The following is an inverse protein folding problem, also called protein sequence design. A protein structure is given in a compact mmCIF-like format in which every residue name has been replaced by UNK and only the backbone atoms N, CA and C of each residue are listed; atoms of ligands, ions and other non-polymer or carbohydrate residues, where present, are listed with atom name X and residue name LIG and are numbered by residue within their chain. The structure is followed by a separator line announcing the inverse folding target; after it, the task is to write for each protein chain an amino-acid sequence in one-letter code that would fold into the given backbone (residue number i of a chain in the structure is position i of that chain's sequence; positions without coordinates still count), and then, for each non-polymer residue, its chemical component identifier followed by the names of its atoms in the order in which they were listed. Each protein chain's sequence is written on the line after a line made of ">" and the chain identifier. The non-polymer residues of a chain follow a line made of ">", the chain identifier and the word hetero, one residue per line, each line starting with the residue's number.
data_IF_616199559540
#
_entry.id   IF_616199559540
#
_cell.length_a   1.000
_cell.length_b   1.000
_cell.length_c   1.000
_cell.angle_alpha   90.00
_cell.angle_beta   90.00
_cell.angle_gamma   90.00
#
_symmetry.space_group_name_H-M   'P 1'
#
loop_
_entity.id
_entity.type
_entity.pdbx_description
1 polymer ?
#
# COMPACT_ATOMS: atom_id res chain seq x y z
N UNK A 1 24.75 -3.53 -6.06
CA UNK A 1 24.85 -4.22 -7.08
C UNK A 1 24.83 -6.03 -6.73
N UNK A 2 23.92 -6.51 -5.64
CA UNK A 2 23.83 -8.02 -5.35
C UNK A 2 22.43 -8.50 -5.56
N UNK A 3 21.21 -7.84 -5.71
CA UNK A 3 19.85 -7.90 -6.05
C UNK A 3 19.42 -8.80 -6.88
N UNK A 4 19.81 -8.56 -8.32
CA UNK A 4 19.80 -9.84 -9.26
C UNK A 4 20.52 -10.96 -9.52
N UNK A 5 20.90 -11.67 -8.84
CA UNK A 5 21.48 -12.97 -8.79
C UNK A 5 20.55 -14.06 -8.38
N UNK A 6 19.89 -13.30 -7.38
CA UNK A 6 19.03 -14.42 -6.29
C UNK A 6 17.76 -14.60 -6.95
N UNK A 7 17.54 -13.72 -8.14
CA UNK A 7 16.06 -13.98 -8.52
C UNK A 7 16.12 -14.95 -9.93
N UNK A 8 17.41 -15.16 -10.59
CA UNK A 8 17.42 -16.16 -11.87
C UNK A 8 17.32 -17.30 -11.10
N UNK A 9 18.01 -17.98 -9.75
CA UNK A 9 17.92 -19.06 -9.57
C UNK A 9 17.08 -20.14 -8.98
N UNK A 10 15.86 -19.05 -8.96
CA UNK A 10 14.32 -19.57 -8.42
C UNK A 10 13.77 -20.48 -9.68
N UNK A 11 13.47 -20.11 -10.47
CA UNK A 11 12.82 -20.52 -11.76
C UNK A 11 13.37 -21.72 -12.43
N UNK A 12 15.00 -22.23 -12.34
CA UNK A 12 15.56 -23.36 -11.96
C UNK A 12 15.17 -24.39 -11.20
N UNK A 13 14.73 -24.51 -10.30
CA UNK A 13 14.56 -25.24 -8.94
C UNK A 13 13.17 -25.83 -8.35
N UNK A 14 12.00 -25.60 -9.67
CA UNK A 14 10.88 -25.95 -9.27
C UNK A 14 10.12 -25.77 -7.99
N UNK A 15 10.42 -24.22 -7.42
CA UNK A 15 10.21 -23.49 -6.54
C UNK A 15 8.90 -23.44 -6.11
N UNK A 16 8.35 -23.40 -5.48
CA UNK A 16 6.45 -23.50 -5.07
C UNK A 16 6.01 -22.30 -5.84
N UNK A 17 5.15 -22.31 -6.50
CA UNK A 17 4.35 -21.48 -7.51
C UNK A 17 3.39 -20.38 -6.86
N UNK A 18 3.59 -20.51 -5.41
CA UNK A 18 2.41 -19.64 -4.09
C UNK A 18 3.76 -18.34 -4.15
N UNK A 19 2.93 -17.58 -3.17
CA UNK A 19 3.60 -16.20 -3.13
C UNK A 19 4.46 -16.65 -1.82
N UNK A 20 5.81 -16.16 -2.22
CA UNK A 20 7.08 -16.20 -1.15
C UNK A 20 6.82 -14.90 -0.45
N UNK A 21 7.07 -15.16 1.20
CA UNK A 21 7.63 -14.29 1.22
C UNK A 21 8.53 -14.72 2.99
N UNK A 22 9.19 -13.84 2.97
CA UNK A 22 10.30 -14.12 3.98
C UNK A 22 10.38 -13.06 5.15
N UNK A 23 10.83 -13.25 6.19
CA UNK A 23 11.24 -12.25 7.06
C UNK A 23 12.36 -12.85 7.77
N UNK A 24 13.00 -11.46 7.61
CA UNK A 24 14.63 -11.43 7.83
C UNK A 24 14.50 -10.55 8.99
N UNK A 25 14.85 -11.15 10.20
CA UNK A 25 15.06 -10.51 11.74
C UNK A 25 16.18 -9.46 11.68
N UNK A 26 17.24 -9.67 10.98
CA UNK A 26 18.56 -9.06 10.86
C UNK A 26 18.38 -7.23 10.36
N UNK A 27 17.08 -7.25 9.61
CA UNK A 27 16.83 -5.95 8.90
C UNK A 27 15.05 -5.25 9.89
N UNK A 28 14.29 -6.53 10.44
CA UNK A 28 13.23 -6.48 10.53
C UNK A 28 12.01 -5.96 9.23
N UNK A 29 12.41 -7.26 8.11
CA UNK A 29 11.72 -7.31 7.09
C UNK A 29 11.37 -7.62 6.66
N UNK A 30 10.08 -7.66 6.59
CA UNK A 30 9.57 -8.67 5.50
C UNK A 30 9.79 -8.75 4.13
N UNK A 31 9.99 -9.72 3.27
CA UNK A 31 10.55 -9.52 2.02
C UNK A 31 9.48 -10.70 0.95
N UNK A 32 8.24 -9.71 0.32
CA UNK A 32 7.22 -10.60 -0.77
C UNK A 32 7.49 -10.41 -2.05
N UNK A 33 7.60 -11.56 -2.81
CA UNK A 33 7.65 -11.57 -4.48
C UNK A 33 6.41 -11.62 -4.79
N UNK A 34 5.99 -10.62 -5.41
CA UNK A 34 4.77 -10.87 -6.18
C UNK A 34 5.14 -12.31 -7.41
N UNK A 35 4.00 -12.78 -7.20
CA UNK A 35 3.36 -14.05 -8.21
C UNK A 35 2.54 -14.11 -9.17
N UNK A 36 1.85 -12.75 -9.25
CA UNK A 36 0.38 -12.20 -10.03
C UNK A 36 0.52 -10.59 -9.99
N UNK A 37 0.13 -10.36 -11.08
CA UNK A 37 -0.28 -8.92 -11.13
C UNK A 37 -1.15 -7.78 -10.11
N UNK A 38 -1.30 -8.52 -8.79
CA UNK A 38 -1.95 -8.35 -8.19
C UNK A 38 -1.64 -9.12 -6.57
N UNK A 39 -1.01 -7.95 -6.02
CA UNK A 39 -0.75 -8.50 -4.05
C UNK A 39 -1.17 -7.44 -3.65
N UNK A 40 -2.11 -8.29 -2.15
CA UNK A 40 -2.25 -8.00 -0.92
C UNK A 40 -1.37 -7.87 0.18
N UNK A 41 -1.21 -6.80 0.85
CA UNK A 41 -0.31 -7.43 1.93
C UNK A 41 -1.28 -6.62 3.22
N UNK A 42 -1.54 -6.94 4.31
CA UNK A 42 -2.48 -6.74 5.51
C UNK A 42 -2.31 -7.39 6.40
N UNK A 43 -2.96 -7.03 8.05
CA UNK A 43 -3.47 -7.11 9.04
C UNK A 43 -4.25 -8.56 9.43
N UNK A 44 -4.03 -9.29 9.95
CA UNK A 44 -4.99 -10.55 10.13
C UNK A 44 -6.02 -10.08 11.31
N UNK A 45 -5.54 -9.34 12.49
CA UNK A 45 -6.75 -8.32 12.91
C UNK A 45 -5.98 -8.87 14.89
N UNK A 46 -4.91 -9.82 14.41
CA UNK A 46 -4.04 -10.25 15.53
C UNK A 46 -2.79 -9.47 15.59
N UNK A 47 -2.18 -8.95 14.69
CA UNK A 47 -0.95 -8.61 14.33
C UNK A 47 0.11 -9.29 13.46
N UNK A 48 -0.14 -10.60 12.93
CA UNK A 48 -0.01 -10.62 11.90
C UNK A 48 0.28 -10.49 10.58
N UNK A 49 1.24 -9.92 9.98
CA UNK A 49 1.02 -9.69 8.24
C UNK A 49 1.25 -10.79 7.39
N UNK A 50 -0.41 -10.41 7.10
CA UNK A 50 -0.22 -11.38 5.62
C UNK A 50 0.19 -11.04 4.79
N UNK A 51 0.64 -11.61 3.79
CA UNK A 51 1.24 -11.46 2.26
C UNK A 51 0.06 -12.28 1.19
N UNK A 52 -1.29 -11.89 0.74
CA UNK A 52 -1.72 -12.67 -0.60
C UNK A 52 -2.47 -14.26 0.50
N UNK A 53 -3.12 -13.52 1.72
CA UNK A 53 -3.06 -14.67 2.99
C UNK A 53 -2.34 -15.41 3.38
N UNK A 54 -1.13 -15.51 3.05
CA UNK A 54 0.09 -16.56 4.04
C UNK A 54 0.72 -15.02 4.69
N UNK A 55 0.87 -15.71 6.15
CA UNK A 55 1.26 -15.43 7.02
C UNK A 55 3.13 -15.26 6.99
N UNK A 56 3.41 -13.95 7.01
CA UNK A 56 5.07 -13.45 6.50
C UNK A 56 5.91 -12.81 7.49
N UNK A 57 5.12 -12.39 8.94
CA UNK A 57 5.40 -11.74 10.08
C UNK A 57 4.46 -11.40 11.11
N UNK A 58 5.02 -10.48 11.74
CA UNK A 58 4.24 -9.56 12.83
C UNK A 58 4.35 -8.52 12.86
N UNK A 59 3.32 -7.39 13.24
CA UNK A 59 3.71 -5.94 13.44
C UNK A 59 4.54 -5.40 14.37
N UNK A 60 4.83 -6.32 15.13
CA UNK A 60 5.72 -5.74 16.90
C UNK A 60 6.84 -6.09 16.41
N UNK A 61 7.17 -7.27 15.38
CA UNK A 61 8.58 -7.14 15.00
C UNK A 61 9.09 -6.86 13.62
N UNK A 62 8.16 -6.33 12.54
CA UNK A 62 8.57 -5.88 11.11
C UNK A 62 9.24 -4.27 11.28
N UNK A 63 9.78 -3.42 10.85
CA UNK A 63 9.72 -1.84 10.58
C UNK A 63 9.46 -2.05 9.23
N UNK A 64 9.54 -2.83 8.14
CA UNK A 64 9.54 -2.54 6.98
C UNK A 64 9.16 -4.06 6.35
N UNK A 65 8.34 -3.76 4.90
CA UNK A 65 7.87 -4.86 4.37
C UNK A 65 7.93 -4.14 2.53
N UNK A 66 8.87 -4.95 2.37
CA UNK A 66 9.24 -5.34 0.64
C UNK A 66 8.45 -6.29 -0.10
N UNK A 67 7.68 -5.51 -1.01
CA UNK A 67 7.12 -5.82 -2.10
C UNK A 67 7.84 -5.89 -3.45
N UNK A 68 8.67 -7.02 -4.57
CA UNK A 68 8.99 -7.10 -5.24
C UNK A 68 8.37 -7.87 -6.48
N UNK A 69 8.61 -7.46 -7.63
CA UNK A 69 7.74 -8.02 -8.76
C UNK A 69 8.60 -8.39 -9.87
N UNK A 70 8.83 -9.35 -9.86
CA UNK A 70 9.47 -10.18 -11.13
C UNK A 70 8.96 -10.44 -12.65
N UNK A 71 8.21 -9.78 -12.63
CA UNK A 71 7.35 -9.61 -13.87
C UNK A 71 8.24 -8.77 -14.27
N UNK A 72 8.12 -9.38 -16.06
CA UNK A 72 8.18 -8.03 -17.18
C UNK A 72 7.30 -6.44 -16.90
N UNK A 73 8.33 -5.29 -17.39
CA UNK A 73 7.59 -3.99 -17.64
C UNK A 73 5.57 -4.59 -17.52
N UNK A 74 5.05 -4.12 -16.82
CA UNK A 74 3.59 -4.20 -17.05
C UNK A 74 2.79 -3.45 -15.80
N UNK A 75 1.80 -3.51 -15.72
CA UNK A 75 0.69 -2.44 -14.35
C UNK A 75 0.19 -3.70 -13.39
N UNK A 76 1.46 -3.34 -12.43
CA UNK A 76 1.20 -4.18 -11.05
C UNK A 76 0.49 -3.55 -10.51
N UNK A 77 -0.90 -4.14 -9.26
CA UNK A 77 -1.29 -3.37 -8.32
C UNK A 77 -0.17 -3.94 -7.01
N UNK A 78 -0.16 -3.20 -6.12
CA UNK A 78 0.04 -3.48 -4.24
C UNK A 78 -0.82 -2.68 -3.70
N UNK A 79 -1.76 -3.64 -3.36
CA UNK A 79 -2.58 -3.94 -1.71
C UNK A 79 -2.46 -3.20 -0.94
N UNK A 80 -2.43 -2.43 0.18
CA UNK A 80 -2.48 -2.12 1.53
C UNK A 80 -3.98 -2.22 1.83
N UNK A 81 -4.40 -3.43 2.81
CA UNK A 81 -5.67 -4.54 3.07
C UNK A 81 -5.88 -3.80 4.79
N UNK A 82 -6.37 -3.13 5.39
CA UNK A 82 -6.69 -2.58 6.50
C UNK A 82 -7.72 -3.12 7.22
N UNK A 83 -9.04 -3.54 6.20
CA UNK A 83 -10.06 -3.97 6.87
C UNK A 83 -10.28 -4.97 7.85
N UNK A 84 -8.65 -5.76 8.41
CA UNK A 84 -8.78 -6.55 9.41
C UNK A 84 -8.07 -6.18 10.66
N UNK A 85 -7.98 -4.78 10.26
CA UNK A 85 -6.98 -4.16 11.39
C UNK A 85 -5.70 -3.51 10.94
N UNK A 86 -5.50 -2.28 11.05
CA UNK A 86 -4.15 -1.34 10.68
C UNK A 86 -3.27 -1.93 10.49
N UNK A 87 -2.18 -1.31 9.23
CA UNK A 87 -0.55 -1.68 9.04
C UNK A 87 0.40 -1.08 10.02
N UNK A 88 -0.31 0.64 10.12
CA UNK A 88 0.38 1.77 10.91
C UNK A 88 -0.58 2.14 11.80
N UNK A 89 -0.30 1.88 12.83
CA UNK A 89 -1.31 2.30 14.04
C UNK A 89 -0.70 3.64 14.73
N UNK A 90 -1.23 4.49 14.57
CA UNK A 90 -0.79 5.99 15.30
C UNK A 90 -0.17 5.75 16.96
N UNK A 91 -0.56 4.95 17.58
CA UNK A 91 0.60 5.08 18.40
C UNK A 91 1.20 4.39 18.70
N UNK A 92 1.72 3.58 17.95
CA UNK A 92 3.36 2.56 17.79
C UNK A 92 4.18 3.51 17.39
N UNK A 93 5.47 3.21 18.46
CA UNK A 93 6.47 3.63 17.56
C UNK A 93 7.36 2.58 16.59
N UNK A 94 6.51 1.51 16.08
CA UNK A 94 7.02 0.31 15.39
C UNK A 94 6.06 0.30 13.79
N UNK A 95 6.25 1.08 13.09
CA UNK A 95 5.22 0.45 11.51
C UNK A 95 6.09 0.16 10.67
N UNK A 96 5.09 -0.73 10.34
CA UNK A 96 6.19 -0.89 9.02
C UNK A 96 5.83 -0.21 7.60
N UNK A 97 6.85 0.52 7.14
CA UNK A 97 6.32 0.90 6.12
C UNK A 97 6.28 0.04 4.66
N UNK A 98 5.52 0.07 4.13
CA UNK A 98 5.33 -0.74 2.47
C UNK A 98 5.89 -0.35 1.77
N UNK A 99 7.19 -0.75 1.14
CA UNK A 99 7.71 -0.09 -0.18
C UNK A 99 7.39 -1.38 -1.59
N UNK A 100 6.79 -0.89 -2.42
CA UNK A 100 6.62 -1.78 -3.22
C UNK A 100 7.60 -1.40 -4.81
N UNK A 101 8.17 -2.38 -5.14
CA UNK A 101 8.93 -2.04 -6.06
C UNK A 101 8.70 -2.78 -7.39
N UNK A 102 8.09 -2.34 -8.23
CA UNK A 102 7.17 -3.10 -9.03
C UNK A 102 7.49 -2.64 -10.52
N UNK A 103 8.55 -2.17 -10.78
CA UNK A 103 9.37 -1.82 -12.12
C UNK A 103 8.60 -0.73 -12.41
N UNK A 104 8.91 -0.70 -14.26
CA UNK A 104 7.97 0.19 -14.82
C UNK A 104 6.78 0.06 -14.78
N UNK A 105 5.85 0.98 -15.50
CA UNK A 105 4.61 0.46 -16.35
C UNK A 105 3.04 1.09 -15.89
N UNK A 106 3.29 1.94 -14.61
CA UNK A 106 2.52 2.94 -14.10
C UNK A 106 1.53 2.33 -13.66
N UNK A 107 2.12 1.07 -12.54
CA UNK A 107 1.55 0.57 -11.69
C UNK A 107 0.47 1.19 -11.04
N UNK A 108 -0.22 0.07 -9.69
CA UNK A 108 -1.80 0.79 -9.06
C UNK A 108 -1.01 0.68 -7.69
N UNK A 109 -1.06 1.79 -6.60
CA UNK A 109 -1.05 1.70 -5.01
C UNK A 109 -2.74 1.78 -4.70
N UNK A 110 -3.17 0.56 -4.44
CA UNK A 110 -4.70 0.69 -3.83
C UNK A 110 -4.30 0.50 -1.72
N UNK A 111 -5.14 1.38 -1.62
CA UNK A 111 -5.20 1.47 -0.27
C UNK A 111 -6.72 1.06 0.50
N UNK A 112 -7.08 -0.19 1.37
CA UNK A 112 -8.30 -0.50 1.31
C UNK A 112 -8.61 0.02 3.16
N UNK A 113 -9.37 0.86 3.54
CA UNK A 113 -9.07 1.07 4.93
C UNK A 113 -10.12 0.42 5.64
N UNK A 114 -10.30 0.78 6.61
CA UNK A 114 -11.26 0.31 8.18
C UNK A 114 -12.30 0.14 8.24
N UNK A 115 -13.27 -0.21 8.84
CA UNK A 115 -14.68 -0.08 9.01
C UNK A 115 -14.81 1.26 10.48
N UNK A 116 -13.61 1.91 10.66
CA UNK A 116 -13.82 3.37 11.67
C UNK A 116 -13.28 4.31 10.79
N UNK A 117 -12.96 5.45 11.53
CA UNK A 117 -12.41 6.64 10.68
C UNK A 117 -11.00 6.26 10.08
N UNK A 118 -10.74 6.71 9.52
CA UNK A 118 -9.19 6.81 8.68
C UNK A 118 -8.96 8.02 7.76
N UNK A 119 -8.11 8.23 7.53
CA UNK A 119 -7.13 9.24 7.11
C UNK A 119 -5.76 9.01 6.42
N UNK A 120 -6.53 9.13 5.05
CA UNK A 120 -4.95 8.71 4.07
C UNK A 120 -5.28 9.86 3.08
N UNK A 121 -3.43 10.05 2.81
CA UNK A 121 -3.05 11.57 2.24
C UNK A 121 -1.98 10.93 1.63
N UNK A 122 -2.04 10.99 -0.01
CA UNK A 122 -1.56 10.77 -1.05
C UNK A 122 -0.83 11.78 -1.59
N UNK A 123 0.66 11.69 -1.58
CA UNK A 123 1.98 12.83 -1.90
C UNK A 123 2.14 12.82 -3.17
N UNK A 124 3.16 13.25 -3.91
CA UNK A 124 4.08 13.66 -5.36
C UNK A 124 5.05 13.69 -5.39
N UNK A 125 5.72 13.28 -3.92
CA UNK A 125 7.20 13.36 -4.40
C UNK A 125 7.97 11.84 -4.45
N UNK A 126 9.41 12.06 -5.62
CA UNK A 126 10.22 10.97 -5.99
C UNK A 126 9.17 9.59 -6.26
N UNK A 127 8.23 10.01 -6.40
CA UNK A 127 6.91 8.36 -7.12
C UNK A 127 6.02 9.00 -6.31
N UNK A 128 4.88 7.81 -5.81
CA UNK A 128 3.94 8.04 -5.36
C UNK A 128 4.28 7.39 -3.47
N UNK A 129 3.61 8.43 -2.54
CA UNK A 129 3.60 8.19 -1.45
C UNK A 129 1.82 8.18 -0.72
N UNK A 130 1.85 7.22 0.04
CA UNK A 130 0.53 7.32 1.15
C UNK A 130 0.63 7.25 2.54
N UNK A 131 0.51 8.21 3.15
CA UNK A 131 0.42 8.48 4.77
C UNK A 131 -0.79 7.71 5.39
N UNK A 132 -0.89 6.66 5.98
CA UNK A 132 -1.78 5.84 6.36
C UNK A 132 -2.15 6.62 7.62
N UNK A 133 -1.66 6.86 8.60
CA UNK A 133 -1.85 7.75 10.20
C UNK A 133 -1.98 8.97 10.00
N UNK A 134 -1.67 9.44 9.33
CA UNK A 134 -1.53 11.03 9.36
C UNK A 134 -0.62 11.48 9.89
N UNK A 135 0.66 11.17 10.47
CA UNK A 135 1.32 11.20 10.99
C UNK A 135 2.17 12.62 10.50
N UNK A 136 2.40 12.60 9.12
CA UNK A 136 3.32 13.15 7.45
C UNK A 136 4.04 12.45 7.13
N UNK A 137 4.30 11.42 7.25
CA UNK A 137 5.50 10.90 6.99
C UNK A 137 4.78 9.27 5.87
N UNK A 138 5.10 9.13 5.26
CA UNK A 138 5.08 8.58 4.24
C UNK A 138 4.92 6.68 4.57
N UNK A 139 4.35 5.82 4.35
CA UNK A 139 3.67 4.40 5.44
C UNK A 139 3.72 3.68 3.86
N UNK A 140 3.45 3.54 3.09
CA UNK A 140 3.40 3.23 1.64
C UNK A 140 3.78 3.79 0.73
N UNK A 141 5.24 3.53 0.04
CA UNK A 141 6.06 4.34 -1.07
C UNK A 141 6.03 3.19 -2.42
N UNK A 142 6.24 4.18 -3.33
CA UNK A 142 6.48 2.85 -4.91
C UNK A 142 6.96 4.23 -5.20
N UNK A 143 8.10 3.75 -6.52
CA UNK A 143 8.81 4.85 -7.62
C UNK A 143 7.79 5.07 -9.06
N UNK A 144 6.80 3.83 -9.15
CA UNK A 144 6.61 4.24 -10.66
C UNK A 144 5.47 3.62 -10.74
N UNK A 145 4.18 4.88 -10.29
CA UNK A 145 2.49 4.88 -10.03
C UNK A 145 2.16 5.67 -11.02
N UNK A 146 1.16 4.83 -12.04
CA UNK A 146 0.29 5.37 -12.73
C UNK A 146 -1.03 6.00 -12.26
N UNK A 147 -1.39 5.12 -11.07
CA UNK A 147 -2.32 5.42 -10.21
C UNK A 147 -2.45 5.08 -8.88
N UNK A 148 -3.16 5.84 -8.06
CA UNK A 148 -3.84 5.81 -7.15
C UNK A 148 -5.39 5.32 -6.38
N UNK A 149 -5.40 4.70 -5.73
CA UNK A 149 -7.17 3.79 -5.29
C UNK A 149 -6.89 4.05 -3.67
N UNK A 150 -7.78 5.16 -3.35
CA UNK A 150 -8.27 5.00 -2.02
C UNK A 150 -9.67 5.03 -1.55
N UNK A 151 -9.59 3.55 -0.10
CA UNK A 151 -10.92 3.38 -0.11
C UNK A 151 -11.37 3.43 1.38
N UNK A 152 -11.95 4.53 1.94
CA UNK A 152 -12.53 4.49 2.91
C UNK A 152 -13.29 3.53 3.36
N UNK A 153 -13.90 3.24 3.38
CA UNK A 153 -15.14 1.58 3.64
C UNK A 153 -16.42 2.33 4.57
N UNK A 154 -16.00 2.26 5.63
CA UNK A 154 -17.09 3.00 6.50
C UNK A 154 -16.29 3.67 7.66
N UNK A 155 -17.17 4.54 8.04
CA UNK A 155 -16.72 5.49 8.94
C UNK A 155 -16.59 6.76 8.51
N UNK A 156 -16.41 8.19 9.80
CA UNK A 156 -16.52 9.21 8.70
C UNK A 156 -14.77 9.57 8.10
N UNK A 157 -14.31 9.53 7.33
CA UNK A 157 -13.55 9.08 6.35
C UNK A 157 -12.38 10.71 5.90
N UNK A 158 -11.06 10.91 5.55
CA UNK A 158 -10.67 11.82 4.72
C UNK A 158 -9.63 11.45 3.96
N UNK A 159 -10.33 11.40 2.93
CA UNK A 159 -9.17 10.99 1.91
C UNK A 159 -8.42 12.07 1.02
N UNK A 160 -7.35 12.34 0.87
CA UNK A 160 -6.88 13.38 0.24
C UNK A 160 -6.07 12.60 -0.97
N UNK A 161 -6.06 13.84 -2.04
CA UNK A 161 -5.43 12.93 -2.72
C UNK A 161 -5.10 14.33 -3.75
N UNK A 162 -3.51 15.29 -3.75
CA UNK A 162 -3.38 16.23 -4.67
C UNK A 162 -3.02 16.05 -5.89
N UNK A 163 -2.65 15.15 -6.28
CA UNK A 163 -2.34 14.76 -7.33
C UNK A 163 -3.38 15.19 -8.29
N UNK A 164 -2.76 15.35 -9.77
CA UNK A 164 -3.38 15.61 -11.11
C UNK A 164 -3.78 13.83 -11.53
N UNK A 165 -4.65 13.18 -11.89
CA UNK A 165 -4.29 12.25 -12.85
C UNK A 165 -5.51 11.38 -13.10
N UNK A 166 -5.67 10.14 -13.18
CA UNK A 166 -7.16 9.09 -13.15
C UNK A 166 -7.10 8.48 -11.97
N UNK A 167 -6.57 9.11 -10.75
CA UNK A 167 -6.61 8.27 -9.29
C UNK A 167 -8.32 7.59 -8.98
N UNK A 168 -8.86 7.31 -7.87
CA UNK A 168 -9.96 7.29 -7.38
C UNK A 168 -10.25 7.18 -6.07
N UNK A 169 -10.51 7.48 -5.32
CA UNK A 169 -11.42 7.82 -4.29
C UNK A 169 -12.47 6.89 -4.21
N UNK A 170 -13.19 6.13 -3.02
CA UNK A 170 -14.07 5.79 -3.01
C UNK A 170 -14.18 5.75 -1.12
N UNK A 171 -14.89 6.58 -0.58
CA UNK A 171 -15.18 6.65 0.57
C UNK A 171 -15.84 5.76 1.03
N UNK A 172 -17.20 5.86 1.04
CA UNK A 172 -18.10 4.84 1.79
C UNK A 172 -19.22 5.31 2.07
N UNK A 173 -19.95 4.39 3.35
CA UNK A 173 -21.16 5.09 4.36
C UNK A 173 -20.90 5.75 5.30
N UNK A 174 -20.91 6.92 5.38
CA UNK A 174 -20.04 7.96 6.36
C UNK A 174 -20.14 9.26 6.50
N UNK A 175 -19.94 10.40 6.98
CA UNK A 175 -19.62 11.79 6.49
C UNK A 175 -18.48 12.09 6.39
N UNK A 176 -18.12 12.04 4.90
CA UNK A 176 -16.52 11.42 4.40
C UNK A 176 -16.34 13.22 4.29
N UNK A 177 -14.59 13.18 4.21
CA UNK A 177 -14.48 14.50 3.52
C UNK A 177 -13.21 14.04 2.37
N UNK A 178 -13.86 14.82 1.12
CA UNK A 178 -12.65 14.62 -0.18
C UNK A 178 -11.67 15.87 -0.23
N UNK A 179 -10.55 15.30 -0.90
CA UNK A 179 -9.78 16.22 -1.26
C UNK A 179 -8.89 15.95 -2.40
N UNK A 180 -9.94 15.95 -3.67
CA UNK A 180 -8.81 15.48 -4.53
C UNK A 180 -8.33 16.29 -5.33
N UNK A 181 -7.19 15.58 -6.87
CA UNK A 181 -6.49 16.44 -7.64
C UNK A 181 -7.82 16.93 -8.79
N UNK A 182 -7.37 17.15 -10.33
CA UNK A 182 -8.06 17.07 -11.58
C UNK A 182 -7.67 15.89 -12.17
N UNK A 183 -8.86 15.59 -12.66
CA UNK A 183 -9.45 14.68 -13.29
C UNK A 183 -9.50 13.29 -12.45
N UNK A 184 -9.29 12.77 -11.35
CA UNK A 184 -9.53 12.07 -10.32
C UNK A 184 -11.38 11.51 -10.26
N UNK A 185 -11.49 10.47 -9.97
CA UNK A 185 -12.81 9.57 -9.87
C UNK A 185 -13.15 9.74 -8.58
N UNK A 186 -14.11 10.87 -7.89
CA UNK A 186 -14.91 10.67 -6.66
C UNK A 186 -15.97 9.78 -6.58
N UNK A 187 -16.06 9.11 -5.54
CA UNK A 187 -17.76 8.15 -5.53
C UNK A 187 -17.73 8.56 -3.58
N UNK A 188 -18.87 8.58 -3.29
CA UNK A 188 -19.47 8.33 -1.87
C UNK A 188 -19.06 9.33 -0.94
N UNK A 189 -18.54 10.47 -1.35
CA UNK A 189 -17.89 11.48 -0.73
C UNK A 189 -18.62 12.75 -0.43
N UNK A 190 -19.18 13.12 0.78
CA UNK A 190 -20.26 14.10 1.06
C UNK A 190 -19.83 15.48 1.40
N UNK A 191 -18.14 15.83 1.59
CA UNK A 191 -17.96 16.70 1.63
C UNK A 191 -16.25 16.75 0.50
N UNK A 192 -16.99 17.86 -0.19
CA UNK A 192 -15.24 17.67 -0.96
C UNK A 192 -14.56 19.60 -0.89
N UNK A 193 -13.61 19.07 -0.27
CA UNK A 193 -12.98 20.53 0.22
C UNK A 193 -11.99 21.39 -0.72
N UNK A 194 -11.39 22.23 -0.91
CA UNK A 194 -10.50 22.94 -1.96
C UNK A 194 -9.21 22.50 -1.76
N UNK A 195 -8.67 22.11 -3.01
CA UNK A 195 -7.37 22.21 -3.24
C UNK A 195 -6.58 23.46 -2.18
N UNK A 196 -5.41 23.03 -1.32
CA UNK A 196 -4.60 24.05 -1.31
C UNK A 196 -3.57 24.25 -2.19
N UNK A 197 -3.36 25.49 -2.64
CA UNK A 197 -2.25 25.48 -2.96
C UNK A 197 -1.19 25.83 -2.33
N UNK A 198 0.48 25.29 -2.51
CA UNK A 198 0.98 25.22 -2.06
C UNK A 198 1.24 26.59 -1.82
#
# INVERSE_FOLDING_TARGET
>A
MAFGALLALSAALGLPTGPTCTYDASTATVQAQMVSARTVVGNAGDGRILVDGRVCGTLAQTRQIVVASAFPPGTDTVVVDERHGRLAEPSSMRRPKVFALTGTGGDTMEVIGTAGRDRYVAYNDLGASIDLDADRAPDFVSTDVGRIVLRGMAGDDVLSDGRSGHDRLACGPGLDTVRAGSGNTVTGCERSLPRRHP
#
